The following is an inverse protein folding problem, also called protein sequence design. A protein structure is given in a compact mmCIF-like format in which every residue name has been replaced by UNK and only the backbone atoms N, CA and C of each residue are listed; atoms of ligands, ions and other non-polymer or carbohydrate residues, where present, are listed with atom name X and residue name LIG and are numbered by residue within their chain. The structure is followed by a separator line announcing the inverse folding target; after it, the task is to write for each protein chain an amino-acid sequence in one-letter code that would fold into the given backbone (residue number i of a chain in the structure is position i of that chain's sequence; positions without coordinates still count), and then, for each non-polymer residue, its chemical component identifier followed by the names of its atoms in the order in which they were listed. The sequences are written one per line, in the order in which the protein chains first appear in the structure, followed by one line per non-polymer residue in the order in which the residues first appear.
data_IF_363313994477
#
_entry.id   IF_363313994477
#
_cell.length_a   1.000
_cell.length_b   1.000
_cell.length_c   1.000
_cell.angle_alpha   90.00
_cell.angle_beta   90.00
_cell.angle_gamma   90.00
#
_symmetry.space_group_name_H-M   'P 1'
#
loop_
_entity.id
_entity.type
_entity.pdbx_description
1 polymer ?
#
# COMPACT_ATOMS: atom_id res chain seq x y z
N UNK A 1 74.32 -18.88 -11.95
CA UNK A 1 73.46 -19.70 -11.09
C UNK A 1 72.55 -18.98 -10.46
N UNK A 2 71.31 -18.43 -10.90
CA UNK A 2 69.88 -18.21 -10.19
C UNK A 2 69.81 -17.53 -9.12
N UNK A 3 69.54 -16.57 -9.13
CA UNK A 3 68.93 -15.74 -7.81
C UNK A 3 67.57 -16.16 -7.33
N UNK A 4 67.09 -15.92 -6.11
CA UNK A 4 65.59 -16.08 -5.48
C UNK A 4 65.49 -15.32 -4.58
N UNK A 5 64.77 -14.67 -4.87
CA UNK A 5 64.04 -13.40 -3.90
C UNK A 5 62.62 -14.44 -3.61
N UNK A 6 62.55 -13.99 -2.33
CA UNK A 6 60.82 -14.84 -1.30
C UNK A 6 60.01 -13.57 -1.60
N UNK A 7 59.24 -13.27 -2.39
CA UNK A 7 58.10 -12.05 -2.28
C UNK A 7 57.02 -12.63 -1.36
N UNK A 8 56.56 -11.95 -0.23
CA UNK A 8 55.45 -12.65 0.78
C UNK A 8 54.35 -12.15 -0.13
N UNK A 9 53.63 -13.78 -0.40
CA UNK A 9 52.12 -13.64 -0.76
C UNK A 9 51.18 -12.63 0.61
N UNK A 10 50.59 -12.15 0.10
CA UNK A 10 49.41 -11.66 0.78
C UNK A 10 48.41 -11.79 0.35
N UNK A 11 47.79 -12.90 1.06
CA UNK A 11 46.72 -13.56 1.29
C UNK A 11 45.47 -12.62 2.14
N UNK A 12 45.14 -11.32 0.73
CA UNK A 12 43.62 -11.01 1.34
C UNK A 12 42.32 -11.77 1.19
N UNK A 13 42.33 -12.17 2.75
CA UNK A 13 40.98 -12.69 3.17
C UNK A 13 39.95 -12.06 2.33
N UNK A 14 38.80 -11.97 1.69
CA UNK A 14 37.93 -11.40 1.37
C UNK A 14 36.54 -12.31 2.25
N UNK A 15 36.45 -11.68 3.33
CA UNK A 15 35.65 -12.19 3.94
C UNK A 15 34.27 -11.58 3.16
N UNK A 16 33.65 -12.06 2.20
CA UNK A 16 32.48 -12.27 1.72
C UNK A 16 30.87 -12.06 2.79
N UNK A 17 30.54 -10.85 3.26
CA UNK A 17 29.71 -11.04 4.49
C UNK A 17 28.51 -11.21 3.78
N UNK A 18 27.82 -12.64 3.94
CA UNK A 18 27.08 -13.47 3.75
C UNK A 18 25.93 -12.25 4.20
N UNK A 19 24.95 -11.36 3.60
CA UNK A 19 24.26 -10.55 4.02
C UNK A 19 22.74 -11.97 4.32
N UNK A 20 22.55 -12.18 6.04
CA UNK A 20 21.34 -12.68 6.17
C UNK A 20 20.31 -12.36 5.47
N UNK A 21 19.36 -13.39 4.91
CA UNK A 21 18.14 -12.68 4.31
C UNK A 21 17.38 -12.47 5.00
N UNK A 22 16.54 -11.00 5.11
CA UNK A 22 15.74 -10.47 5.73
C UNK A 22 14.81 -11.37 6.58
N UNK A 23 14.90 -11.07 8.08
CA UNK A 23 13.52 -12.00 8.35
C UNK A 23 12.34 -11.66 8.26
N UNK A 24 11.38 -12.74 7.88
CA UNK A 24 10.36 -12.42 7.52
C UNK A 24 9.61 -12.71 8.66
N UNK A 25 7.86 -12.23 9.59
CA UNK A 25 7.75 -12.61 10.50
C UNK A 25 6.29 -12.43 10.10
N UNK A 26 4.92 -13.67 9.93
CA UNK A 26 3.93 -13.61 9.24
C UNK A 26 2.70 -13.03 10.78
N UNK A 27 2.39 -12.02 10.24
CA UNK A 27 1.56 -10.68 11.35
C UNK A 27 -0.03 -11.65 10.73
N UNK A 28 -0.84 -11.83 10.23
CA UNK A 28 -1.92 -12.78 9.46
C UNK A 28 -1.41 -13.99 8.26
N UNK A 29 -2.17 -14.65 8.60
CA UNK A 29 -1.91 -16.15 7.69
C UNK A 29 -3.09 -16.55 7.06
N UNK A 30 -4.20 -15.67 6.54
CA UNK A 30 -4.73 -16.12 5.83
C UNK A 30 -5.96 -16.76 6.89
N UNK A 31 -6.33 -17.08 7.66
CA UNK A 31 -7.05 -18.26 8.04
C UNK A 31 -8.09 -17.40 8.53
N UNK A 32 -8.19 -16.10 9.40
CA UNK A 32 -9.30 -15.18 9.71
C UNK A 32 -9.03 -14.30 9.48
N UNK A 33 -10.10 -13.25 9.72
CA UNK A 33 -9.71 -11.41 10.27
C UNK A 33 -8.61 -11.31 11.73
N UNK A 34 -8.12 -10.41 11.48
CA UNK A 34 -7.02 -10.26 12.33
C UNK A 34 -6.40 -8.97 12.35
N UNK A 35 -6.48 -8.27 13.56
CA UNK A 35 -5.78 -6.90 13.76
C UNK A 35 -4.63 -6.64 14.71
N UNK A 36 -4.07 -5.68 14.57
CA UNK A 36 -2.80 -5.28 14.90
C UNK A 36 -2.04 -4.35 15.08
N UNK A 37 -0.89 -4.08 15.90
CA UNK A 37 0.02 -2.64 15.57
C UNK A 37 1.15 -3.04 15.08
N UNK A 38 2.06 -2.02 14.89
CA UNK A 38 2.83 -2.30 14.37
C UNK A 38 3.80 -0.75 14.09
N UNK A 39 4.33 -0.19 14.46
CA UNK A 39 5.73 0.99 13.99
C UNK A 39 4.68 2.10 14.29
N UNK A 40 3.86 2.14 15.08
CA UNK A 40 2.87 3.10 15.29
C UNK A 40 1.46 3.44 14.58
N UNK A 41 1.85 2.41 13.82
CA UNK A 41 0.66 1.98 12.49
C UNK A 41 -0.81 0.59 13.49
N UNK A 42 -1.92 1.15 12.81
CA UNK A 42 -2.75 -0.08 12.49
C UNK A 42 -2.69 -0.64 11.81
N UNK A 43 -3.04 -2.57 11.94
CA UNK A 43 -2.71 -3.15 10.62
C UNK A 43 -4.20 -4.15 10.89
N UNK A 44 -4.75 -4.37 9.36
CA UNK A 44 -6.06 -5.14 9.33
C UNK A 44 -5.96 -5.96 8.13
N UNK A 45 -6.15 -7.80 8.59
CA UNK A 45 -6.07 -8.03 8.03
C UNK A 45 -6.93 -9.72 7.66
N UNK A 46 -6.99 -9.87 6.91
CA UNK A 46 -8.35 -11.29 6.48
C UNK A 46 -7.52 -12.11 5.37
N UNK A 47 -6.26 -11.69 4.72
CA UNK A 47 -5.62 -12.94 3.96
C UNK A 47 -4.49 -12.49 4.56
N UNK A 48 -3.04 -13.09 3.57
CA UNK A 48 -1.90 -13.58 4.31
C UNK A 48 -1.16 -11.59 4.46
N UNK A 49 -0.42 -11.73 5.69
CA UNK A 49 0.02 -10.31 6.22
C UNK A 49 1.75 -10.46 6.46
N UNK A 50 2.45 -9.85 6.31
CA UNK A 50 3.47 -10.85 6.68
C UNK A 50 4.50 -9.11 6.73
N UNK A 51 5.61 -8.57 7.83
CA UNK A 51 6.39 -7.83 7.74
C UNK A 51 8.04 -8.53 7.46
N UNK A 52 8.65 -7.44 6.48
CA UNK A 52 9.82 -8.33 6.00
C UNK A 52 8.97 -9.05 4.59
N UNK A 53 9.69 -9.20 3.26
CA UNK A 53 9.63 -9.76 2.36
C UNK A 53 10.31 -10.38 2.09
N UNK A 54 10.07 -11.53 1.11
CA UNK A 54 10.93 -12.60 0.98
C UNK A 54 11.39 -12.42 -0.90
N UNK A 55 10.22 -11.77 -1.45
CA UNK A 55 10.32 -11.61 -2.83
C UNK A 55 10.25 -9.68 -2.85
N UNK A 56 11.39 -9.10 -2.14
CA UNK A 56 11.06 -7.78 -2.45
C UNK A 56 11.32 -6.89 -3.80
N UNK A 57 9.90 -6.23 -4.48
CA UNK A 57 10.04 -5.47 -5.62
C UNK A 57 11.04 -4.15 -5.67
N UNK A 58 12.13 -4.09 -4.41
CA UNK A 58 12.62 -2.56 -3.89
C UNK A 58 11.81 -2.24 -2.80
N UNK A 59 11.25 -2.27 -1.82
CA UNK A 59 10.80 -1.45 -0.63
C UNK A 59 11.58 -2.02 0.43
N UNK A 60 12.33 -0.92 0.87
CA UNK A 60 13.24 -1.36 2.23
C UNK A 60 12.84 -2.27 3.04
N UNK A 61 11.84 -1.12 3.81
CA UNK A 61 10.93 -2.00 5.40
C UNK A 61 9.52 -2.08 4.26
N UNK A 62 9.17 -3.64 4.23
CA UNK A 62 8.54 -3.83 3.77
C UNK A 62 7.34 -4.72 4.52
N UNK A 63 5.97 -4.32 3.62
CA UNK A 63 4.87 -5.37 4.11
C UNK A 63 4.12 -6.50 3.06
N UNK A 64 4.33 -7.47 3.17
CA UNK A 64 3.88 -8.44 1.95
C UNK A 64 2.49 -9.10 2.34
N UNK A 65 1.53 -8.49 1.32
CA UNK A 65 0.34 -8.60 1.25
C UNK A 65 -0.21 -10.20 0.39
N UNK A 66 -1.34 -10.78 0.63
CA UNK A 66 -1.92 -11.40 -0.62
C UNK A 66 -3.28 -12.20 -0.09
N UNK A 67 -4.23 -11.84 -1.21
CA UNK A 67 -5.71 -11.75 -0.76
C UNK A 67 -5.98 -13.65 -1.95
N UNK A 68 -6.24 -14.18 -1.38
CA UNK A 68 -6.91 -15.20 -2.76
C UNK A 68 -8.00 -15.25 -3.36
N UNK A 69 -7.84 -15.77 -4.66
CA UNK A 69 -8.96 -15.56 -5.91
C UNK A 69 -9.98 -16.50 -5.51
N UNK A 70 -10.25 -16.99 -4.63
CA UNK A 70 -11.62 -17.40 -4.39
C UNK A 70 -12.30 -16.80 -3.45
N UNK A 71 -13.75 -16.49 -3.95
CA UNK A 71 -14.80 -15.41 -3.06
C UNK A 71 -14.94 -15.52 -1.94
N UNK A 72 -15.05 -16.59 -1.20
CA UNK A 72 -15.54 -16.94 -0.20
C UNK A 72 -14.43 -17.37 0.56
N UNK A 73 -13.25 -17.04 0.72
CA UNK A 73 -11.70 -17.47 1.53
C UNK A 73 -11.37 -15.71 1.70
N UNK A 74 -10.49 -16.08 2.60
CA UNK A 74 -10.04 -14.45 3.30
C UNK A 74 -11.15 -13.77 3.81
N UNK A 75 -11.82 -13.84 4.57
CA UNK A 75 -13.15 -12.86 4.25
C UNK A 75 -13.11 -11.81 5.41
N UNK A 76 -13.78 -10.68 5.30
CA UNK A 76 -13.38 -9.49 6.19
C UNK A 76 -14.57 -9.64 7.20
N UNK A 77 -15.04 -10.15 8.44
CA UNK A 77 -16.55 -10.43 9.14
C UNK A 77 -16.66 -9.07 9.42
N UNK A 78 -17.24 -8.38 8.09
CA UNK A 78 -18.25 -7.74 8.28
C UNK A 78 -19.88 -7.74 7.35
N UNK A 79 -21.02 -7.12 8.43
CA UNK A 79 -22.08 -7.39 7.96
C UNK A 79 -22.95 -6.62 6.51
N UNK A 80 -22.09 -6.85 5.62
CA UNK A 80 -21.77 -6.25 4.51
C UNK A 80 -21.68 -7.13 3.54
N UNK A 81 -21.14 -6.16 1.82
CA UNK A 81 -21.32 -7.44 0.98
C UNK A 81 -19.69 -8.30 1.44
N UNK A 82 -19.47 -9.76 0.93
CA UNK A 82 -18.52 -10.58 0.88
C UNK A 82 -17.27 -9.15 0.44
N UNK A 83 -16.03 -9.32 1.35
CA UNK A 83 -14.97 -8.65 1.19
C UNK A 83 -13.21 -8.68 1.69
N UNK A 84 -12.27 -8.62 1.00
CA UNK A 84 -11.15 -9.26 1.59
C UNK A 84 -10.62 -8.01 1.86
N UNK A 85 -9.42 -7.91 2.69
CA UNK A 85 -8.27 -7.02 3.14
C UNK A 85 -7.04 -7.23 3.63
N UNK A 86 -6.23 -6.80 2.98
CA UNK A 86 -5.09 -7.06 4.05
C UNK A 86 -4.40 -5.15 3.84
N UNK A 87 -4.41 -4.35 4.73
CA UNK A 87 -4.52 -2.82 4.92
C UNK A 87 -3.27 -2.24 6.16
N UNK A 88 -2.50 -1.52 5.85
CA UNK A 88 -2.39 -0.72 7.50
C UNK A 88 -3.06 0.55 7.58
N UNK A 89 -3.04 1.38 8.42
CA UNK A 89 -3.28 2.81 8.64
C UNK A 89 -2.68 3.16 9.56
N UNK A 90 -2.38 4.82 9.67
CA UNK A 90 -2.04 5.82 10.99
C UNK A 90 -3.06 5.79 11.29
N UNK A 91 -2.46 6.26 12.73
CA UNK A 91 -4.06 6.61 13.69
C UNK A 91 -4.53 8.00 13.24
N UNK A 92 -6.02 8.21 13.41
CA UNK A 92 -6.91 9.36 13.35
C UNK A 92 -6.10 10.49 13.67
N UNK A 93 -6.36 11.46 12.77
CA UNK A 93 -5.67 13.31 12.60
C UNK A 93 -6.86 13.72 13.36
N UNK A 94 -6.39 15.23 13.99
CA UNK A 94 -7.58 15.91 14.54
C UNK A 94 -7.74 17.29 13.54
N UNK A 95 -9.11 17.67 13.27
CA UNK A 95 -9.50 18.54 12.13
C UNK A 95 -8.47 19.31 12.33
N UNK A 96 -8.41 20.19 11.43
CA UNK A 96 -7.28 21.21 10.99
C UNK A 96 -6.04 21.03 10.62
N UNK A 97 -5.30 19.69 11.33
CA UNK A 97 -4.23 19.15 11.51
C UNK A 97 -3.54 19.01 9.70
N UNK A 98 -2.59 19.71 9.52
CA UNK A 98 -1.70 19.38 8.40
C UNK A 98 -0.78 18.13 8.26
N UNK A 99 -0.59 17.34 7.30
CA UNK A 99 0.30 16.03 7.61
C UNK A 99 0.63 16.00 6.10
N UNK A 100 1.88 15.42 5.77
CA UNK A 100 2.56 14.81 4.43
C UNK A 100 2.49 13.59 4.66
N UNK A 101 2.37 12.28 4.29
CA UNK A 101 3.11 11.29 4.03
C UNK A 101 3.49 10.73 2.64
N UNK A 102 4.13 9.72 2.67
CA UNK A 102 5.25 9.11 1.82
C UNK A 102 4.90 7.20 2.10
N UNK A 103 4.93 6.22 1.07
CA UNK A 103 5.00 5.33 1.18
C UNK A 103 5.32 4.74 -0.30
N UNK A 104 5.54 3.58 -0.14
CA UNK A 104 5.90 2.61 -1.76
C UNK A 104 4.46 1.82 -1.86
N UNK A 105 4.35 1.99 -2.69
CA UNK A 105 3.56 0.14 -3.08
C UNK A 105 4.17 -0.51 -4.35
N UNK A 106 4.05 -1.95 -4.22
CA UNK A 106 4.19 -2.59 -5.60
C UNK A 106 2.93 -3.30 -5.26
N UNK A 107 2.04 -3.60 -7.11
CA UNK A 107 1.11 -4.23 -6.97
C UNK A 107 1.82 -5.44 -8.15
N UNK A 108 1.56 -6.57 -7.89
CA UNK A 108 1.79 -7.64 -8.55
C UNK A 108 1.16 -7.58 -9.90
N UNK A 109 2.03 -7.85 -10.99
CA UNK A 109 1.27 -8.33 -12.67
C UNK A 109 0.15 -9.29 -12.62
N UNK A 110 -0.88 -8.81 -13.02
CA UNK A 110 -1.94 -10.03 -13.18
C UNK A 110 -2.59 -10.07 -11.72
N UNK A 111 -2.77 -8.94 -11.09
CA UNK A 111 -3.82 -8.21 -10.47
C UNK A 111 -4.91 -8.00 -10.86
N UNK A 112 -5.97 -8.58 -10.66
CA UNK A 112 -7.09 -8.00 -11.48
C UNK A 112 -8.01 -6.99 -10.85
N UNK A 113 -9.05 -6.11 -11.56
CA UNK A 113 -9.85 -4.87 -11.13
C UNK A 113 -10.86 -5.52 -10.34
N UNK A 114 -12.11 -5.04 -9.85
CA UNK A 114 -13.38 -5.65 -9.36
C UNK A 114 -14.48 -4.71 -10.63
N UNK A 115 -15.76 -4.96 -10.17
CA UNK A 115 -16.41 -4.05 -10.72
C UNK A 115 -17.31 -3.06 -9.38
N UNK A 116 -16.81 -3.00 -8.76
CA UNK A 116 -17.45 -2.66 -7.38
C UNK A 116 -16.22 -1.73 -6.71
N UNK A 117 -15.39 -2.29 -5.97
CA UNK A 117 -14.10 -1.36 -5.17
C UNK A 117 -13.23 -2.23 -5.26
N UNK A 118 -12.18 -1.69 -5.61
CA UNK A 118 -10.79 -2.47 -4.66
C UNK A 118 -9.77 -1.23 -4.36
N UNK A 119 -9.83 -0.76 -2.92
CA UNK A 119 -9.09 0.18 -2.61
C UNK A 119 -7.62 -0.26 -2.83
N UNK A 120 -6.72 0.70 -2.93
CA UNK A 120 -5.37 0.75 -2.67
C UNK A 120 -4.97 1.60 -1.98
N UNK A 121 -5.35 2.66 -1.64
CA UNK A 121 -5.35 3.53 -0.55
C UNK A 121 -6.53 4.27 -0.12
N UNK A 122 -6.93 4.83 1.08
CA UNK A 122 -8.67 5.59 1.06
C UNK A 122 -7.65 6.52 2.34
N UNK A 123 -8.52 7.35 2.11
CA UNK A 123 -8.62 8.89 3.24
C UNK A 123 -9.74 8.56 3.61
N UNK A 124 -9.83 8.12 5.19
CA UNK A 124 -10.90 7.56 5.77
C UNK A 124 -11.76 8.93 6.80
N UNK A 125 -12.96 9.08 7.47
CA UNK A 125 -13.35 9.54 7.95
C UNK A 125 -13.92 8.63 9.12
N UNK A 126 -13.47 8.41 10.34
CA UNK A 126 -13.91 7.92 11.15
C UNK A 126 -15.71 9.01 11.52
N UNK A 127 -15.92 9.35 11.29
CA UNK A 127 -17.34 10.65 11.98
C UNK A 127 -18.31 10.20 10.67
N UNK A 128 -17.97 9.90 9.46
CA UNK A 128 -18.82 9.19 8.61
C UNK A 128 -18.66 8.10 8.03
N UNK A 129 -17.62 7.18 8.31
CA UNK A 129 -17.67 5.95 8.83
C UNK A 129 -17.36 5.41 7.30
N UNK A 130 -16.66 6.55 6.53
CA UNK A 130 -15.87 5.52 5.27
C UNK A 130 -15.25 6.28 4.34
N UNK A 131 -14.72 5.75 2.96
CA UNK A 131 -13.61 6.91 2.77
C UNK A 131 -14.32 7.88 2.06
N UNK A 132 -13.50 9.42 2.52
CA UNK A 132 -13.48 10.37 2.00
C UNK A 132 -12.93 10.46 0.18
N UNK A 133 -11.91 9.68 0.38
CA UNK A 133 -10.96 9.56 -1.20
C UNK A 133 -10.41 8.20 -1.12
N UNK A 134 -10.48 7.65 -2.60
CA UNK A 134 -9.80 6.21 -2.62
C UNK A 134 -8.75 6.23 -3.97
N UNK A 135 -7.92 5.67 -4.17
CA UNK A 135 -6.93 5.36 -5.04
C UNK A 135 -7.99 3.63 -5.47
N UNK A 136 -8.23 3.57 -6.96
CA UNK A 136 -8.98 2.06 -6.55
C UNK A 136 -8.57 1.36 -8.21
N UNK A 137 -8.25 0.11 -7.39
CA UNK A 137 -8.49 -1.13 -9.07
C UNK A 137 -9.87 -1.39 -9.69
N UNK A 138 -10.34 -0.59 -10.46
CA UNK A 138 -11.79 -0.85 -10.91
C UNK A 138 -11.75 -1.39 -12.63
N UNK A 139 -12.68 -1.97 -12.89
CA UNK A 139 -12.61 -1.93 -14.23
C UNK A 139 -11.77 -2.19 -14.91
N UNK A 140 -10.75 -2.53 -14.89
CA UNK A 140 -9.16 -2.68 -15.74
C UNK A 140 -8.36 -1.32 -15.64
N UNK A 141 -8.69 -0.11 -14.93
CA UNK A 141 -8.10 1.00 -14.44
C UNK A 141 -7.74 1.69 -12.95
N UNK A 142 -6.75 2.25 -12.65
CA UNK A 142 -6.70 3.21 -11.52
C UNK A 142 -6.89 3.91 -11.89
N UNK A 143 -8.10 4.30 -10.87
CA UNK A 143 -8.28 5.59 -10.30
C UNK A 143 -8.58 6.30 -9.09
N UNK A 144 -9.28 7.79 -9.29
CA UNK A 144 -9.50 8.47 -8.03
C UNK A 144 -10.94 8.68 -7.94
N UNK A 145 -11.44 8.04 -6.83
CA UNK A 145 -12.94 8.35 -6.35
C UNK A 145 -12.92 9.32 -5.51
N UNK A 146 -13.44 10.41 -5.84
CA UNK A 146 -13.78 11.38 -4.26
C UNK A 146 -15.49 11.06 -4.21
N UNK A 147 -16.05 10.34 -2.98
CA UNK A 147 -17.26 10.41 -2.40
C UNK A 147 -18.05 11.73 -2.21
N UNK A 148 -16.98 12.85 -1.16
CA UNK A 148 -17.35 13.56 -1.02
C UNK A 148 -17.72 14.93 -1.93
N UNK A 149 -17.11 14.73 -3.05
CA UNK A 149 -17.39 15.66 -4.41
C UNK A 149 -18.23 15.12 -5.21
N UNK A 150 -18.64 14.18 -4.93
CA UNK A 150 -19.36 12.93 -5.95
C UNK A 150 -18.89 12.95 -7.16
N UNK A 151 -17.29 12.61 -7.18
CA UNK A 151 -16.45 11.98 -8.82
C UNK A 151 -15.91 11.03 -8.39
N UNK A 152 -16.35 9.74 -9.34
CA UNK A 152 -16.36 9.05 -10.04
C UNK A 152 -15.98 8.64 -11.47
N UNK A 153 -15.00 8.31 -12.29
CA UNK A 153 -13.34 8.62 -11.60
C UNK A 153 -13.41 9.81 -11.79
N UNK A 154 -12.37 10.46 -10.72
CA UNK A 154 -11.83 11.75 -10.58
C UNK A 154 -10.63 11.95 -11.32
N UNK A 155 -10.28 13.12 -12.50
CA UNK A 155 -8.92 13.37 -12.79
C UNK A 155 -8.91 12.04 -14.12
N UNK A 156 -7.52 11.85 -14.44
CA UNK A 156 -7.08 10.59 -15.25
C UNK A 156 -7.03 9.89 -14.54
N UNK A 157 -7.81 8.66 -14.85
CA UNK A 157 -7.23 7.28 -15.21
C UNK A 157 -6.55 6.70 -15.80
N UNK A 158 -5.88 5.43 -15.47
CA UNK A 158 -4.92 4.67 -16.36
C UNK A 158 -5.41 3.21 -16.59
N UNK A 159 -4.79 2.86 -17.07
CA UNK A 159 -5.03 1.44 -17.80
C UNK A 159 -4.59 0.64 -16.51
N UNK A 160 -4.90 -0.51 -15.42
CA UNK A 160 -4.39 -1.29 -14.57
C UNK A 160 -2.96 -1.87 -14.93
N UNK A 161 -3.20 -2.39 -16.45
CA UNK A 161 -1.68 -3.10 -16.43
C UNK A 161 -0.36 -2.33 -16.66
N UNK A 162 -0.47 -0.69 -16.36
CA UNK A 162 0.30 0.49 -16.78
C UNK A 162 0.80 0.99 -15.44
N UNK A 163 -0.02 0.57 -14.39
CA UNK A 163 0.49 0.31 -12.96
C UNK A 163 0.93 -0.69 -12.42
N UNK A 164 0.62 -2.15 -12.98
CA UNK A 164 0.82 -3.40 -11.97
C UNK A 164 2.35 -3.53 -12.94
N UNK A 165 3.31 -4.31 -11.68
CA UNK A 165 4.57 -4.81 -11.51
C UNK A 165 5.95 -3.59 -11.96
N UNK A 166 5.34 -2.47 -11.12
CA UNK A 166 6.02 -0.88 -10.81
C UNK A 166 5.73 -0.96 -9.38
N UNK A 167 7.29 -0.47 -9.01
CA UNK A 167 7.14 0.19 -7.57
C UNK A 167 6.63 1.72 -7.76
N UNK A 168 5.33 1.96 -7.60
CA UNK A 168 4.76 3.14 -7.42
C UNK A 168 5.04 3.94 -6.14
N UNK A 169 6.00 5.30 -6.21
CA UNK A 169 5.63 6.04 -4.83
C UNK A 169 4.66 6.91 -4.83
N UNK A 170 4.05 7.07 -3.38
CA UNK A 170 3.15 7.47 -3.54
C UNK A 170 3.29 8.94 -2.20
N UNK A 171 2.83 10.32 -2.87
CA UNK A 171 3.47 11.44 -2.03
C UNK A 171 1.55 12.13 -1.56
N UNK A 172 1.18 12.22 -0.06
CA UNK A 172 0.36 13.32 -0.19
C UNK A 172 0.21 14.39 1.14
N UNK A 173 0.04 15.28 1.02
CA UNK A 173 -0.30 16.10 1.97
C UNK A 173 -1.62 16.50 2.09
N UNK A 174 -2.40 16.37 3.18
CA UNK A 174 -3.37 16.51 3.82
C UNK A 174 -3.48 17.40 5.03
N UNK A 175 -4.78 18.37 4.88
CA UNK A 175 -5.52 18.69 5.75
C UNK A 175 -6.73 18.57 6.21
N UNK A 176 -7.11 18.07 7.30
CA UNK A 176 -8.36 17.41 7.60
C UNK A 176 -9.60 18.28 7.78
N UNK A 177 -10.81 18.24 8.04
CA UNK A 177 -11.61 18.69 9.04
C UNK A 177 -12.65 19.75 7.73
N UNK A 178 -13.47 20.63 7.89
CA UNK A 178 -14.45 21.24 7.35
C UNK A 178 -13.47 22.22 6.00
N UNK A 179 -12.66 22.71 6.05
CA UNK A 179 -11.97 24.00 5.47
C UNK A 179 -10.36 22.78 5.35
N UNK A 180 -10.60 21.67 4.95
CA UNK A 180 -9.23 20.58 4.49
C UNK A 180 -9.25 20.63 3.09
N UNK A 181 -7.74 20.45 2.52
CA UNK A 181 -7.26 20.15 1.30
C UNK A 181 -6.66 19.11 1.51
N UNK A 182 -6.52 18.38 0.14
CA UNK A 182 -5.27 17.56 -0.25
C UNK A 182 -4.53 17.80 -1.60
N UNK A 183 -3.70 17.46 -1.88
CA UNK A 183 -2.45 17.05 -2.60
C UNK A 183 -1.84 15.72 -2.77
N UNK A 184 -2.02 14.85 -3.58
CA UNK A 184 -1.80 13.43 -3.90
C UNK A 184 -1.28 13.16 -4.94
N UNK A 185 -0.40 12.53 -5.24
CA UNK A 185 0.59 12.14 -6.03
C UNK A 185 0.99 10.55 -5.77
N UNK A 186 1.30 9.78 -7.75
CA UNK A 186 1.84 8.56 -7.30
C UNK A 186 2.10 8.74 -8.47
N UNK A 187 3.92 8.61 -8.77
CA UNK A 187 4.92 8.20 -9.59
C UNK A 187 5.88 6.82 -9.56
N UNK A 188 6.64 6.81 -10.89
CA UNK A 188 7.46 5.48 -10.73
C UNK A 188 8.56 7.01 -11.55
N UNK A 189 9.48 6.36 -10.30
CA UNK A 189 11.10 7.78 -10.31
C UNK A 189 10.18 8.91 -10.38
N UNK A 190 10.76 9.45 -11.79
CA UNK A 190 10.59 10.70 -11.86
C UNK A 190 9.61 11.40 -12.54
N UNK A 191 9.14 10.05 -13.01
CA UNK A 191 7.64 9.90 -14.19
C UNK A 191 6.03 10.01 -13.18
N UNK A 192 5.20 11.12 -13.31
CA UNK A 192 4.31 11.04 -12.11
C UNK A 192 3.15 10.41 -13.31
N UNK A 193 2.16 9.29 -12.34
CA UNK A 193 1.30 8.77 -12.78
C UNK A 193 -0.21 9.25 -12.31
N UNK A 194 -0.10 9.19 -11.74
CA UNK A 194 -1.47 9.89 -10.93
C UNK A 194 -0.75 11.34 -10.13
N UNK A 195 -2.04 12.24 -10.21
CA UNK A 195 -2.29 13.48 -9.25
C UNK A 195 -3.36 13.74 -8.83
N UNK A 196 -4.00 14.53 -8.17
CA UNK A 196 -5.30 14.69 -7.41
C UNK A 196 -4.80 15.78 -6.47
N UNK A 197 -6.05 17.14 -6.70
CA UNK A 197 -5.63 17.84 -5.56
C UNK A 197 -7.39 18.45 -5.92
N UNK A 198 -7.61 18.63 -4.05
CA UNK A 198 -8.90 19.39 -3.45
C UNK A 198 -8.67 20.12 -2.95
N UNK A 199 -9.96 21.08 -2.60
CA UNK A 199 -10.33 22.00 -1.33
C UNK A 199 -11.74 21.44 -0.53
N UNK A 200 -12.01 21.92 0.69
CA UNK A 200 -13.20 21.48 1.49
C UNK A 200 -13.15 20.40 2.30
N UNK A 201 -14.09 19.94 2.52
CA UNK A 201 -13.88 18.35 3.08
C UNK A 201 -13.43 17.52 3.10
N UNK A 202 -12.50 17.07 4.04
CA UNK A 202 -11.33 15.69 4.07
C UNK A 202 -11.93 15.23 5.03
N UNK A 203 -13.08 14.96 5.51
CA UNK A 203 -13.21 13.97 7.00
C UNK A 203 -12.86 14.81 7.97
N UNK A 204 -13.29 13.83 9.13
CA UNK A 204 -13.23 14.18 10.77
C UNK A 204 -12.59 13.06 11.69
N UNK A 205 -11.37 13.11 12.19
CA UNK A 205 -11.08 12.09 12.76
C UNK A 205 -9.97 11.21 11.50
N UNK A 206 -9.54 12.27 10.70
CA UNK A 206 -9.59 11.83 9.24
C UNK A 206 -7.98 10.58 9.79
N UNK A 207 -7.85 9.71 9.04
CA UNK A 207 -6.83 8.65 8.73
C UNK A 207 -6.22 8.01 7.15
N UNK A 208 -5.21 7.64 7.01
CA UNK A 208 -4.86 7.43 5.56
C UNK A 208 -4.80 5.57 5.99
N UNK A 209 -5.36 5.00 4.75
CA UNK A 209 -5.41 3.84 4.79
C UNK A 209 -4.05 3.10 3.83
N UNK A 210 -3.68 2.27 3.58
CA UNK A 210 -3.19 1.53 2.16
C UNK A 210 -2.71 0.22 2.38
N UNK A 211 -2.97 -0.25 1.37
CA UNK A 211 -2.64 -1.72 1.16
C UNK A 211 -3.55 -2.57 -0.15
N UNK A 212 -4.39 -3.43 -0.03
CA UNK A 212 -5.65 -3.91 -0.64
C UNK A 212 -6.76 -4.51 -0.14
N UNK A 213 -7.50 -4.14 -0.50
CA UNK A 213 -9.23 -3.92 -0.09
C UNK A 213 -10.13 -3.81 -1.03
N UNK A 214 -10.95 -4.98 -1.18
CA UNK A 214 -11.89 -5.58 -2.39
C UNK A 214 -13.08 -6.00 -1.94
N UNK A 215 -14.31 -6.06 -3.01
CA UNK A 215 -15.18 -6.65 -3.08
C UNK A 215 -14.86 -7.79 -3.80
N UNK A 216 -15.74 -9.23 -3.30
CA UNK A 216 -15.17 -10.14 -3.13
C UNK A 216 -16.31 -11.01 -4.83
N UNK A 217 -17.13 -10.57 -5.22
CA UNK A 217 -18.67 -10.77 -5.78
C UNK A 217 -18.02 -11.24 -7.27
N UNK A 218 -16.90 -10.52 -8.02
CA UNK A 218 -16.36 -10.87 -9.18
C UNK A 218 -14.62 -10.99 -9.31
N UNK A 219 -14.36 -11.24 -8.32
CA UNK A 219 -12.61 -11.00 -8.36
C UNK A 219 -12.35 -12.79 -9.25
N UNK A 220 -11.67 -13.28 -10.21
CA UNK A 220 -10.70 -14.28 -10.68
C UNK A 220 -9.95 -14.06 -10.86
N UNK A 221 -8.92 -13.22 -9.77
CA UNK A 221 -7.56 -13.52 -9.65
C UNK A 221 -7.10 -13.35 -8.13
N UNK A 222 -6.18 -13.99 -7.83
CA UNK A 222 -5.52 -13.22 -6.69
C UNK A 222 -4.82 -12.05 -6.07
N UNK A 223 -4.76 -11.50 -5.20
CA UNK A 223 -3.83 -10.03 -5.41
C UNK A 223 -2.82 -9.93 -4.36
N UNK A 224 -1.08 -10.00 -4.88
CA UNK A 224 -0.40 -9.56 -4.17
C UNK A 224 -0.11 -8.26 -3.94
N UNK A 225 0.35 -7.51 -3.09
CA UNK A 225 0.88 -6.06 -2.93
C UNK A 225 2.29 -6.18 -2.07
N UNK A 226 3.08 -5.23 -1.92
CA UNK A 226 4.04 -4.74 -1.41
C UNK A 226 3.76 -3.45 -0.92
N UNK A 227 3.52 -2.87 0.41
CA UNK A 227 3.71 -1.58 0.99
C UNK A 227 5.07 -1.50 2.21
N UNK A 228 5.46 -0.20 2.10
CA UNK A 228 6.13 -0.02 3.21
C UNK A 228 7.42 1.40 2.85
N UNK A 229 8.38 1.42 2.96
CA UNK A 229 9.32 2.71 3.09
C UNK A 229 8.54 3.83 3.48
N UNK A 230 7.24 3.72 4.90
CA UNK A 230 6.80 4.59 5.06
C UNK A 230 7.14 5.72 6.07
N UNK A 231 6.65 6.93 5.61
CA UNK A 231 7.03 8.40 6.66
C UNK A 231 5.96 8.70 6.47
N UNK A 232 5.49 9.77 7.96
CA UNK A 232 4.50 10.65 8.04
C UNK A 232 5.36 11.54 9.24
N UNK A 233 4.79 12.45 8.55
CA UNK A 233 5.31 14.44 9.20
C UNK A 233 3.97 15.29 9.09
N UNK A 234 3.92 15.96 10.51
CA UNK A 234 3.04 16.91 10.70
C UNK A 234 3.47 18.25 10.11
#
# INVERSE_FOLDING_TARGET
MISFTSSPLLLLFLLAASRAAPSVTTLANGSSYQTGHIEGMTWQASGVLTHGCSSNPGIGDCFGMTLSSNPNANLDPGNWSPRQRDELHFPPQADGSAYTYQWKQYLASGTGSTSHFFHLMQVFSTTDDGPILTLDAQQGTIRIDDNTRNCNPCGQSLPLGSYEGLVTQHHMTITSGNNGKIDYSVSVGSSMLIHYSATGYMGSGTYIKFGIYRATQDISTSATSFVGDFSSNQ
#
